data_IF_305070961876
#
_entry.id   IF_305070961876
#
_cell.length_a   1.000
_cell.length_b   1.000
_cell.length_c   1.000
_cell.angle_alpha   90.00
_cell.angle_beta   90.00
_cell.angle_gamma   90.00
#
_symmetry.space_group_name_H-M   'P 1'
#
loop_
_entity.id
_entity.type
_entity.pdbx_description
1 polymer ?
#
# COMPACT_ATOMS: atom_id res chain seq x y z
N UNK A 1 18.50 26.80 -84.17
CA UNK A 1 17.41 26.13 -83.20
C UNK A 1 18.51 25.43 -82.52
N UNK A 2 18.52 26.06 -80.95
CA UNK A 2 19.20 25.99 -79.64
C UNK A 2 18.28 25.46 -78.66
N UNK A 3 19.16 24.27 -78.18
CA UNK A 3 18.01 23.28 -77.07
C UNK A 3 18.96 23.70 -75.60
N UNK A 4 17.75 24.15 -75.02
CA UNK A 4 18.44 24.75 -73.44
C UNK A 4 17.98 23.45 -73.10
N UNK A 5 19.16 22.86 -72.43
CA UNK A 5 19.14 21.97 -70.98
C UNK A 5 19.38 22.20 -69.79
N UNK A 6 17.96 22.60 -69.12
CA UNK A 6 18.04 22.58 -67.71
C UNK A 6 18.35 21.21 -66.54
N UNK A 7 18.89 21.80 -66.17
CA UNK A 7 19.82 20.75 -65.07
C UNK A 7 18.66 20.52 -63.95
N UNK A 8 17.99 19.35 -63.77
CA UNK A 8 17.41 19.03 -62.90
C UNK A 8 17.95 19.87 -61.37
N UNK A 9 17.16 20.51 -60.94
CA UNK A 9 16.89 20.38 -59.12
C UNK A 9 16.60 19.69 -58.30
N UNK A 10 17.44 18.87 -57.55
CA UNK A 10 16.80 18.06 -56.64
C UNK A 10 16.04 18.46 -55.49
N UNK A 11 14.48 17.92 -55.94
CA UNK A 11 13.64 18.07 -54.91
C UNK A 11 13.64 17.62 -53.60
N UNK A 12 14.41 17.90 -52.47
CA UNK A 12 14.06 18.05 -51.23
C UNK A 12 13.18 17.47 -50.70
N UNK A 13 12.71 15.84 -50.84
CA UNK A 13 11.22 15.72 -50.35
C UNK A 13 11.68 15.73 -48.75
N UNK A 14 11.25 16.21 -47.70
CA UNK A 14 11.15 16.16 -46.22
C UNK A 14 10.14 15.12 -45.78
N UNK A 15 9.96 13.97 -45.66
CA UNK A 15 9.30 12.74 -45.26
C UNK A 15 8.66 13.35 -43.65
N UNK A 16 7.85 14.31 -43.63
CA UNK A 16 7.16 13.98 -41.54
C UNK A 16 6.57 12.70 -41.99
N UNK A 17 7.65 11.87 -41.39
CA UNK A 17 6.96 10.51 -40.84
C UNK A 17 6.39 11.53 -39.24
N UNK A 18 4.87 11.16 -39.30
CA UNK A 18 4.29 11.55 -38.75
C UNK A 18 3.95 10.60 -37.56
N UNK A 19 4.87 10.39 -36.73
CA UNK A 19 4.68 9.27 -35.61
C UNK A 19 3.48 9.41 -35.13
N UNK A 20 2.38 8.69 -35.62
CA UNK A 20 0.93 8.10 -35.13
C UNK A 20 1.12 7.49 -33.77
N UNK A 21 2.01 8.13 -32.67
CA UNK A 21 2.23 7.13 -31.08
C UNK A 21 0.58 6.81 -31.44
N UNK A 22 0.21 6.05 -31.22
CA UNK A 22 -1.36 5.50 -30.72
C UNK A 22 -0.82 5.57 -29.43
N UNK A 23 -1.14 7.06 -28.79
CA UNK A 23 -1.75 6.54 -27.36
C UNK A 23 -2.39 5.71 -27.31
N UNK A 24 -2.03 4.52 -26.60
CA UNK A 24 -1.91 3.06 -25.52
C UNK A 24 -2.45 3.94 -24.96
N UNK A 25 -3.99 4.43 -24.93
CA UNK A 25 -5.13 4.56 -23.78
C UNK A 25 -4.84 2.95 -22.81
N UNK A 26 -3.93 3.10 -21.54
CA UNK A 26 -4.04 1.96 -20.87
C UNK A 26 -5.34 2.15 -20.56
N UNK A 27 -6.58 1.30 -21.01
CA UNK A 27 -7.47 0.98 -20.13
C UNK A 27 -6.82 0.40 -19.11
N UNK A 28 -7.13 1.76 -18.09
CA UNK A 28 -7.71 1.40 -16.57
C UNK A 28 -8.24 -0.10 -16.56
N UNK A 29 -7.61 -1.24 -16.37
CA UNK A 29 -8.64 -1.97 -15.73
C UNK A 29 -8.62 -1.49 -14.56
N UNK A 30 -9.69 -1.18 -14.81
CA UNK A 30 -10.59 -1.20 -13.15
C UNK A 30 -10.51 -2.63 -12.82
N UNK A 31 -9.25 -2.82 -11.71
CA UNK A 31 -9.26 -4.10 -11.49
C UNK A 31 -10.69 -4.46 -10.91
N UNK A 32 -11.39 -5.41 -11.97
CA UNK A 32 -12.77 -6.22 -11.87
C UNK A 32 -13.36 -5.66 -10.47
N UNK A 33 -14.32 -5.32 -10.28
CA UNK A 33 -15.23 -5.55 -9.07
C UNK A 33 -15.38 -6.46 -8.55
N UNK A 34 -14.57 -7.86 -8.49
CA UNK A 34 -14.05 -8.88 -8.08
C UNK A 34 -13.57 -8.87 -6.46
N UNK A 35 -13.19 -7.74 -6.41
CA UNK A 35 -12.29 -7.65 -4.37
C UNK A 35 -14.22 -7.77 -4.05
N UNK A 36 -14.07 -8.75 -3.31
CA UNK A 36 -15.55 -8.77 -2.58
C UNK A 36 -14.69 -7.71 -1.25
N UNK A 37 -15.68 -7.07 -1.17
CA UNK A 37 -15.50 -5.77 0.05
C UNK A 37 -15.54 -7.40 1.69
N UNK A 38 -15.13 -8.35 1.66
CA UNK A 38 -15.43 -8.78 3.38
C UNK A 38 -14.58 -7.28 4.19
N UNK A 39 -16.13 -7.56 5.01
CA UNK A 39 -16.05 -6.31 6.23
C UNK A 39 -15.40 -6.68 7.61
N UNK A 40 -13.70 -6.48 7.22
CA UNK A 40 -13.21 -6.86 8.21
C UNK A 40 -13.22 -6.43 9.26
N UNK A 41 -14.24 -5.56 9.84
CA UNK A 41 -14.21 -4.98 10.68
C UNK A 41 -14.28 -5.51 12.45
N UNK A 42 -14.81 -6.94 11.87
CA UNK A 42 -14.97 -7.31 13.25
C UNK A 42 -14.33 -8.46 13.70
N UNK A 43 -13.19 -8.13 12.86
CA UNK A 43 -11.83 -8.91 13.14
C UNK A 43 -10.40 -7.91 13.09
N UNK A 44 -11.01 -6.55 13.50
CA UNK A 44 -9.77 -5.54 14.06
C UNK A 44 -10.36 -5.37 15.35
N UNK A 45 -10.03 -5.49 16.14
CA UNK A 45 -9.24 -4.60 17.57
C UNK A 45 -8.27 -3.41 17.39
N UNK A 46 -8.75 -1.98 17.87
CA UNK A 46 -7.68 -1.32 18.12
C UNK A 46 -7.38 -0.74 19.82
N UNK A 47 -6.20 -0.77 19.92
CA UNK A 47 -5.95 -0.32 21.18
C UNK A 47 -5.56 0.67 21.15
N UNK A 48 -5.06 1.63 22.53
CA UNK A 48 -4.76 2.95 23.16
C UNK A 48 -3.39 2.48 23.98
N UNK A 49 -2.48 3.19 23.84
CA UNK A 49 -1.20 3.35 25.16
C UNK A 49 -0.82 4.85 25.01
N UNK A 50 -0.54 5.00 26.15
CA UNK A 50 0.39 6.66 26.56
C UNK A 50 1.40 6.37 26.04
N UNK A 51 2.23 5.68 26.30
CA UNK A 51 3.55 5.37 25.57
C UNK A 51 4.14 4.27 24.64
N UNK A 52 5.49 4.74 24.04
CA UNK A 52 5.37 3.41 22.99
C UNK A 52 6.15 2.43 23.27
N UNK A 53 5.82 0.93 23.27
CA UNK A 53 6.24 0.09 23.15
C UNK A 53 6.36 -0.82 22.17
N UNK A 54 7.39 -1.84 22.26
CA UNK A 54 8.14 -2.62 21.32
C UNK A 54 6.76 -3.77 21.49
N UNK A 55 6.13 -4.39 20.01
CA UNK A 55 5.52 -5.32 19.54
C UNK A 55 5.33 -6.62 20.44
N UNK A 56 6.18 -7.12 21.50
CA UNK A 56 6.25 -7.97 22.02
C UNK A 56 5.68 -7.93 23.39
N UNK A 57 6.11 -6.52 24.04
CA UNK A 57 5.59 -5.72 25.52
C UNK A 57 4.38 -5.24 24.78
N UNK A 58 3.61 -4.74 23.80
CA UNK A 58 1.99 -4.21 23.61
C UNK A 58 1.70 -5.61 23.46
N UNK A 59 1.80 -6.45 23.31
CA UNK A 59 0.44 -7.82 22.64
C UNK A 59 0.74 -8.14 24.05
N UNK A 60 1.55 -8.66 25.02
CA UNK A 60 1.53 -8.49 26.42
C UNK A 60 0.11 -7.66 27.04
N UNK A 61 0.68 -6.67 26.92
CA UNK A 61 -0.09 -5.66 27.62
C UNK A 61 -1.67 -5.65 26.94
N UNK A 62 -1.70 -5.49 26.08
CA UNK A 62 -3.18 -5.61 25.33
C UNK A 62 -3.66 -7.32 25.92
N UNK A 63 -2.89 -8.27 25.76
CA UNK A 63 -3.57 -9.56 26.84
C UNK A 63 -3.89 -9.39 27.92
N UNK A 64 -3.50 -8.47 28.87
CA UNK A 64 -3.47 -8.30 30.15
C UNK A 64 -4.48 -7.17 30.56
N UNK A 65 -5.28 -6.61 29.30
CA UNK A 65 -6.34 -5.35 28.97
C UNK A 65 -5.60 -4.07 29.47
N UNK A 66 -4.03 -4.34 29.79
CA UNK A 66 -3.69 -2.77 30.24
C UNK A 66 -3.82 -1.87 29.39
N UNK A 67 -4.42 -1.86 27.65
CA UNK A 67 -4.42 -0.98 27.35
C UNK A 67 -5.72 -0.64 27.29
N UNK A 68 -5.89 0.41 26.53
CA UNK A 68 -7.53 1.41 26.72
C UNK A 68 -7.93 0.13 24.78
N UNK A 69 -9.18 -0.44 25.26
CA UNK A 69 -10.06 -0.92 24.12
C UNK A 69 -10.45 -0.23 23.22
N UNK A 70 -10.41 0.21 21.89
CA UNK A 70 -11.75 1.53 21.16
C UNK A 70 -12.36 0.67 20.45
N UNK A 71 -13.53 1.17 20.65
CA UNK A 71 -14.65 0.64 18.98
C UNK A 71 -14.26 0.83 17.55
N UNK A 72 -14.41 -0.10 16.79
CA UNK A 72 -13.74 0.04 15.27
C UNK A 72 -14.72 0.81 14.68
N UNK A 73 -15.90 1.42 15.08
CA UNK A 73 -17.01 1.73 14.19
C UNK A 73 -16.77 2.90 13.99
N UNK A 74 -15.96 4.01 14.44
CA UNK A 74 -15.72 5.55 14.13
C UNK A 74 -14.25 5.60 14.74
N UNK A 75 -13.11 4.96 14.62
CA UNK A 75 -12.21 5.64 15.49
C UNK A 75 -11.04 6.35 14.54
N UNK A 76 -11.50 7.69 14.50
CA UNK A 76 -10.25 8.99 13.59
C UNK A 76 -9.82 9.68 14.87
N UNK A 77 -8.26 8.86 14.86
CA UNK A 77 -7.46 9.68 15.97
C UNK A 77 -7.23 11.16 16.06
N UNK A 78 -7.23 11.66 14.80
CA UNK A 78 -7.18 13.35 14.49
C UNK A 78 -5.63 13.36 14.72
N UNK A 79 -5.14 14.31 15.01
CA UNK A 79 -3.97 14.84 15.69
C UNK A 79 -3.59 14.09 17.54
N UNK A 80 -2.87 13.26 17.33
CA UNK A 80 -3.20 12.55 18.91
C UNK A 80 -1.29 12.24 19.37
N UNK A 81 -1.14 12.55 20.33
CA UNK A 81 -0.05 12.61 21.36
C UNK A 81 0.21 10.64 21.58
N UNK A 82 -0.77 9.67 20.66
CA UNK A 82 -0.80 8.66 21.71
C UNK A 82 -0.44 8.06 20.60
N UNK A 83 -0.05 6.38 21.12
CA UNK A 83 0.27 5.24 20.29
C UNK A 83 -1.07 4.42 19.73
N UNK A 84 -1.31 3.49 18.92
CA UNK A 84 -2.50 3.27 18.16
C UNK A 84 -2.00 1.61 17.77
N UNK A 85 -2.42 0.68 18.47
CA UNK A 85 -2.52 -0.78 18.21
C UNK A 85 -3.47 -1.51 17.15
N UNK A 86 -3.56 -1.25 15.94
CA UNK A 86 -4.59 -2.42 15.20
C UNK A 86 -4.29 -3.76 14.79
N UNK A 87 -4.35 -4.89 16.05
CA UNK A 87 -4.90 -6.31 15.57
C UNK A 87 -5.54 -6.72 14.80
N UNK A 88 -5.37 -7.50 13.87
CA UNK A 88 -6.03 -8.05 13.00
C UNK A 88 -5.99 -9.57 13.00
N UNK A 89 -7.37 -10.60 13.51
CA UNK A 89 -6.97 -11.81 13.37
C UNK A 89 -7.62 -12.36 11.85
N UNK A 90 -6.54 -13.09 11.20
CA UNK A 90 -6.84 -13.53 10.25
C UNK A 90 -6.72 -15.13 10.06
N UNK A 91 -8.12 -16.20 9.58
CA UNK A 91 -7.70 -17.03 9.75
C UNK A 91 -8.07 -17.84 8.14
N UNK A 92 -7.55 -18.27 7.31
CA UNK A 92 -7.64 -19.18 5.94
C UNK A 92 -8.24 -20.58 6.24
N UNK A 93 -9.53 -20.28 6.67
CA UNK A 93 -10.44 -22.00 6.63
C UNK A 93 -10.83 -22.36 5.03
N UNK A 94 -10.73 -22.05 4.03
CA UNK A 94 -10.48 -22.80 2.73
C UNK A 94 -9.35 -23.54 2.42
N UNK A 95 -9.44 -24.61 1.44
CA UNK A 95 -8.14 -25.36 1.12
C UNK A 95 -7.23 -24.78 0.14
N UNK A 96 -7.91 -23.59 -0.25
CA UNK A 96 -6.90 -22.77 -1.38
C UNK A 96 -6.25 -21.23 -0.81
N UNK A 97 -5.22 -21.53 -1.60
CA UNK A 97 -4.74 -19.94 -1.07
C UNK A 97 -5.63 -18.83 -1.73
N UNK A 98 -5.54 -17.85 -0.70
CA UNK A 98 -6.76 -16.37 -0.84
C UNK A 98 -5.52 -15.10 -0.18
N UNK A 99 -5.63 -14.12 -1.25
CA UNK A 99 -4.72 -13.29 -1.02
C UNK A 99 -5.58 -12.24 0.00
N UNK A 100 -4.89 -11.23 0.77
CA UNK A 100 -5.21 -10.27 1.48
C UNK A 100 -4.52 -9.46 0.88
N UNK A 101 -5.30 -8.01 0.75
CA UNK A 101 -4.24 -6.50 0.88
C UNK A 101 -5.14 -6.07 1.97
N UNK A 102 -4.04 -5.31 2.84
CA UNK A 102 -4.40 -4.50 3.71
C UNK A 102 -4.04 -2.88 3.56
N UNK A 103 -5.12 -2.20 3.12
CA UNK A 103 -4.66 -0.73 2.76
C UNK A 103 -5.11 -0.01 3.81
N UNK A 104 -4.33 1.16 4.08
CA UNK A 104 -4.16 2.60 5.39
C UNK A 104 -4.72 3.31 4.68
N UNK A 105 -5.66 3.76 4.87
CA UNK A 105 -5.90 5.74 3.95
C UNK A 105 -6.11 6.54 4.74
N UNK A 106 -5.00 6.92 5.43
CA UNK A 106 -4.55 8.18 6.65
C UNK A 106 -3.78 9.11 6.48
N UNK A 107 -3.90 9.79 5.80
CA UNK A 107 -2.74 10.68 4.97
C UNK A 107 -1.83 11.21 5.68
N UNK A 108 -2.12 11.18 7.37
CA UNK A 108 -1.18 12.07 8.78
C UNK A 108 -0.78 11.07 9.33
N UNK A 109 -0.25 9.61 9.33
CA UNK A 109 0.71 8.92 9.73
C UNK A 109 2.01 9.24 9.90
N UNK A 110 2.77 9.64 11.09
CA UNK A 110 4.13 10.18 10.85
C UNK A 110 4.89 8.50 10.78
N UNK A 111 4.72 7.65 11.58
CA UNK A 111 5.45 6.41 11.32
C UNK A 111 4.62 5.12 11.70
N UNK A 112 4.30 3.37 10.69
CA UNK A 112 3.41 2.76 11.02
C UNK A 112 4.75 1.27 11.07
N UNK A 113 4.46 0.39 11.73
CA UNK A 113 5.31 -0.65 12.13
C UNK A 113 4.35 -1.95 11.63
N UNK A 114 4.82 -2.62 10.28
CA UNK A 114 3.66 -3.67 10.44
C UNK A 114 4.83 -5.20 11.16
N UNK A 115 3.84 -5.64 11.86
CA UNK A 115 4.08 -7.14 12.99
C UNK A 115 3.76 -8.49 12.00
N UNK A 116 3.91 -9.25 11.70
CA UNK A 116 3.55 -10.63 11.32
C UNK A 116 3.59 -12.03 12.64
N UNK A 117 2.85 -12.21 13.14
CA UNK A 117 2.63 -13.23 14.31
C UNK A 117 2.15 -14.21 13.62
N UNK A 118 3.23 -15.15 13.77
CA UNK A 118 2.66 -16.94 13.63
C UNK A 118 2.30 -17.92 14.69
N UNK A 119 2.89 -17.51 16.09
CA UNK A 119 3.50 -17.97 17.30
C UNK A 119 3.22 -17.08 18.26
N UNK A 120 2.63 -17.04 19.37
CA UNK A 120 2.92 -16.07 20.62
C UNK A 120 4.23 -15.23 20.54
N UNK A 121 5.11 -16.51 20.55
CA UNK A 121 6.62 -16.01 20.60
C UNK A 121 7.40 -15.30 19.10
N UNK A 122 6.68 -15.48 18.32
CA UNK A 122 7.01 -15.53 16.99
C UNK A 122 6.26 -14.19 16.15
N UNK A 123 7.37 -13.01 16.64
CA UNK A 123 7.00 -11.52 16.04
C UNK A 123 7.15 -10.92 15.17
N UNK A 124 7.57 -10.48 13.96
CA UNK A 124 8.42 -10.20 13.05
C UNK A 124 7.99 -8.73 12.30
N UNK A 125 9.18 -7.93 12.65
CA UNK A 125 8.47 -6.83 11.84
C UNK A 125 8.71 -7.39 10.46
N UNK A 126 7.73 -7.41 9.92
CA UNK A 126 7.50 -7.01 8.19
C UNK A 126 7.40 -5.77 7.45
N UNK A 127 7.50 -4.26 8.26
CA UNK A 127 7.83 -3.52 7.60
C UNK A 127 7.39 -1.83 8.41
N UNK A 128 7.91 -1.34 7.45
CA UNK A 128 7.41 0.11 8.57
C UNK A 128 7.45 0.73 7.06
N UNK A 129 6.80 2.54 7.51
CA UNK A 129 6.35 3.38 6.71
C UNK A 129 5.67 4.47 7.35
N UNK A 130 5.07 5.40 6.72
CA UNK A 130 4.53 6.37 7.67
C UNK A 130 5.51 7.79 6.75
N UNK A 131 4.46 9.40 7.41
CA UNK A 131 5.70 10.31 6.44
C UNK A 131 7.20 10.69 6.62
N UNK A 132 6.80 10.51 8.09
CA UNK A 132 8.38 10.81 8.49
C UNK A 132 9.65 9.56 8.12
N UNK A 133 8.81 8.70 8.14
CA UNK A 133 10.06 7.60 7.51
C UNK A 133 10.54 8.08 6.47
N UNK A 134 12.22 7.95 5.90
CA UNK A 134 12.88 8.00 4.62
C UNK A 134 11.82 7.20 3.47
N UNK A 135 11.62 7.46 2.26
CA UNK A 135 11.42 6.39 1.32
C UNK A 135 12.14 5.14 1.29
N UNK A 136 13.80 5.44 1.39
CA UNK A 136 14.57 4.47 1.16
C UNK A 136 14.68 3.51 2.08
N UNK A 137 13.68 3.96 3.76
CA UNK A 137 13.69 3.18 4.90
C UNK A 137 12.06 2.60 4.66
N UNK A 138 11.03 2.94 3.80
CA UNK A 138 9.76 2.16 3.96
C UNK A 138 9.83 0.89 3.03
N UNK A 139 10.44 -0.03 3.23
CA UNK A 139 10.82 -1.35 3.06
C UNK A 139 9.60 -2.79 4.02
N UNK A 140 9.23 -3.23 3.17
CA UNK A 140 8.13 -4.39 3.21
C UNK A 140 9.53 -6.01 2.95
N UNK A 141 9.68 -6.33 4.30
CA UNK A 141 9.91 -7.79 4.02
C UNK A 141 9.01 -8.81 3.45
N UNK A 142 8.95 -8.94 2.32
CA UNK A 142 7.99 -10.52 1.63
C UNK A 142 8.81 -11.43 2.12
N UNK A 143 8.53 -12.18 3.28
CA UNK A 143 9.26 -13.73 3.26
C UNK A 143 8.08 -14.44 2.26
N UNK A 144 8.89 -14.79 1.09
CA UNK A 144 8.28 -15.62 0.02
C UNK A 144 8.72 -17.07 0.12
#
# INVERSE_FOLDING_TARGET
>A
MKIIFYKPVPIIFMFFIVFYAKSQTHKNNTAGNNFGISGIKNFIEIYRSDNFYDAKTALKKIKNNEFEHLSADNYFPGFADKYYWLVINIRNRSKSNKNLILEINNPNIDTVYFYEIYKPDSIILSGKSGDAVPFSERKFISEC
#
